data_IF_375264522499
#
_entry.id   IF_375264522499
#
_cell.length_a   1.000
_cell.length_b   1.000
_cell.length_c   1.000
_cell.angle_alpha   90.00
_cell.angle_beta   90.00
_cell.angle_gamma   90.00
#
_symmetry.space_group_name_H-M   'P 1'
#
loop_
_entity.id
_entity.type
_entity.pdbx_description
1 polymer ?
#
# COMPACT_ATOMS: atom_id res chain seq x y z
N UNK A 1 -6.38 -31.41 6.08
CA UNK A 1 -7.30 -29.93 6.60
C UNK A 1 -8.55 -30.12 5.76
N UNK A 2 -9.66 -29.70 6.62
CA UNK A 2 -11.18 -29.61 6.46
C UNK A 2 -11.24 -28.09 6.28
N UNK A 3 -11.99 -27.59 5.02
CA UNK A 3 -12.16 -26.27 4.82
C UNK A 3 -13.19 -25.82 4.66
N UNK A 4 -13.96 -25.33 6.15
CA UNK A 4 -15.36 -24.93 6.41
C UNK A 4 -15.66 -23.33 5.15
N UNK A 5 -15.98 -24.26 4.16
CA UNK A 5 -17.00 -22.92 3.14
C UNK A 5 -17.44 -22.20 3.85
N UNK A 6 -18.02 -21.35 4.47
CA UNK A 6 -19.05 -20.43 4.49
C UNK A 6 -19.28 -19.92 3.43
N UNK A 7 -21.11 -20.32 3.14
CA UNK A 7 -21.05 -19.44 1.63
C UNK A 7 -21.64 -18.18 1.57
N UNK A 8 -21.06 -17.51 2.39
CA UNK A 8 -21.42 -15.87 2.40
C UNK A 8 -19.91 -15.09 2.58
N UNK A 9 -19.81 -13.90 1.61
CA UNK A 9 -19.22 -12.65 1.11
C UNK A 9 -18.09 -12.72 2.50
N UNK A 10 -16.88 -12.79 2.08
CA UNK A 10 -15.77 -12.44 3.79
C UNK A 10 -15.69 -11.25 4.31
N UNK A 11 -16.27 -10.27 3.39
CA UNK A 11 -16.40 -8.70 3.72
C UNK A 11 -17.80 -7.57 3.43
N UNK A 12 -17.92 -7.15 3.91
CA UNK A 12 -19.79 -6.42 3.61
C UNK A 12 -19.23 -5.26 2.55
N UNK A 13 -17.94 -4.84 2.54
CA UNK A 13 -17.08 -3.32 1.80
C UNK A 13 -15.80 -3.98 1.12
N UNK A 14 -15.36 -3.37 0.08
CA UNK A 14 -14.13 -3.54 -0.09
C UNK A 14 -13.96 -2.24 -0.34
N UNK A 15 -12.81 -1.68 -0.24
CA UNK A 15 -11.92 -0.52 -0.74
C UNK A 15 -10.75 -0.36 -1.13
N UNK A 16 -10.84 -0.53 -2.72
CA UNK A 16 -9.31 -0.44 -3.49
C UNK A 16 -9.08 0.84 -3.40
N UNK A 17 -7.49 0.95 -3.98
CA UNK A 17 -6.46 1.96 -4.01
C UNK A 17 -5.98 1.42 -5.15
N UNK A 18 -5.11 2.82 -5.68
CA UNK A 18 -4.32 2.72 -6.32
C UNK A 18 -2.59 2.10 -5.96
N UNK A 19 -1.66 2.12 -7.25
CA UNK A 19 -0.05 2.11 -6.63
C UNK A 19 0.63 3.33 -6.75
N UNK A 20 0.95 3.64 -5.58
CA UNK A 20 2.13 4.47 -5.46
C UNK A 20 3.42 4.17 -6.39
N UNK A 21 3.65 5.49 -7.65
CA UNK A 21 4.56 5.18 -8.44
C UNK A 21 5.82 6.70 -8.31
N UNK A 22 6.74 5.99 -8.91
CA UNK A 22 7.77 7.13 -9.10
C UNK A 22 7.64 8.41 -9.61
N UNK A 23 8.80 9.29 -9.66
CA UNK A 23 8.70 10.34 -11.00
C UNK A 23 9.20 10.03 -12.24
N UNK A 24 8.48 8.74 -12.95
CA UNK A 24 9.66 7.57 -13.83
C UNK A 24 7.69 6.84 -14.43
N UNK A 25 6.72 7.11 -13.54
CA UNK A 25 5.71 6.72 -13.57
C UNK A 25 5.77 4.61 -13.59
N UNK A 26 7.10 4.36 -12.75
CA UNK A 26 6.88 3.19 -12.37
C UNK A 26 6.14 2.85 -11.06
N UNK A 27 5.88 1.26 -10.89
CA UNK A 27 5.19 1.47 -9.07
C UNK A 27 6.80 0.69 -8.33
N UNK A 28 6.34 1.63 -7.02
CA UNK A 28 6.96 1.13 -5.87
C UNK A 28 7.04 -0.60 -6.22
N UNK A 29 8.24 -1.08 -5.97
CA UNK A 29 8.22 -2.68 -5.55
C UNK A 29 9.97 -2.85 -4.84
N UNK A 30 9.63 -3.63 -4.12
CA UNK A 30 10.88 -4.68 -3.19
C UNK A 30 11.64 -4.80 -4.19
N UNK A 31 11.19 -6.10 -5.30
CA UNK A 31 12.17 -6.10 -6.84
C UNK A 31 12.83 -5.46 -7.35
N UNK A 32 12.34 -4.22 -7.52
CA UNK A 32 12.77 -3.45 -8.21
C UNK A 32 13.93 -2.55 -7.48
N UNK A 33 14.08 -2.48 -6.24
CA UNK A 33 14.69 -1.81 -5.49
C UNK A 33 14.53 -0.06 -5.36
N UNK A 34 13.57 0.26 -6.22
CA UNK A 34 12.88 1.44 -6.14
C UNK A 34 11.96 2.47 -5.01
N UNK A 35 12.25 1.43 -3.99
CA UNK A 35 11.12 2.11 -2.68
C UNK A 35 11.70 3.04 -2.00
N UNK A 36 10.76 3.91 -2.08
CA UNK A 36 11.15 5.33 -0.98
C UNK A 36 10.99 4.95 0.08
N UNK A 37 11.89 5.05 0.98
CA UNK A 37 11.48 4.88 2.63
C UNK A 37 10.68 6.01 2.90
N UNK A 38 9.44 4.99 3.86
CA UNK A 38 8.50 6.49 3.75
C UNK A 38 8.90 6.99 5.39
N UNK A 39 9.45 6.08 6.44
CA UNK A 39 10.01 6.41 7.56
C UNK A 39 10.97 7.65 7.73
N UNK A 40 11.64 7.93 6.13
CA UNK A 40 12.67 9.40 5.81
C UNK A 40 11.31 10.28 5.63
N UNK A 41 10.98 10.00 4.65
CA UNK A 41 10.15 11.07 4.25
C UNK A 41 9.06 11.43 5.67
N UNK A 42 8.68 10.77 6.77
CA UNK A 42 8.08 11.20 7.89
C UNK A 42 9.26 11.93 9.16
N UNK A 43 10.25 11.18 8.44
CA UNK A 43 11.20 12.30 9.53
C UNK A 43 11.96 13.68 9.12
N UNK A 44 12.16 13.95 7.74
CA UNK A 44 11.88 14.80 7.26
C UNK A 44 10.80 16.07 7.38
N UNK A 45 10.07 15.44 6.98
CA UNK A 45 8.51 16.72 6.77
C UNK A 45 7.46 16.88 7.65
N UNK A 46 7.38 15.49 8.33
CA UNK A 46 6.40 15.16 9.62
C UNK A 46 5.60 14.12 9.35
N UNK A 47 4.69 13.58 9.80
CA UNK A 47 3.68 12.43 9.64
C UNK A 47 2.20 13.49 9.11
N UNK A 48 2.00 14.70 9.12
CA UNK A 48 1.03 15.43 8.42
C UNK A 48 1.09 15.77 7.38
N UNK A 49 2.62 16.08 7.03
CA UNK A 49 2.98 16.30 5.34
C UNK A 49 2.69 14.95 4.22
N UNK A 50 2.90 13.86 4.83
CA UNK A 50 2.94 12.66 4.55
C UNK A 50 1.42 12.17 4.47
N UNK A 51 0.36 12.58 5.42
CA UNK A 51 -1.26 12.56 4.97
C UNK A 51 -1.62 13.32 3.88
N UNK A 52 -1.23 14.66 4.26
CA UNK A 52 -1.73 15.96 3.26
C UNK A 52 -2.02 15.17 1.62
#
# INVERSE_FOLDING_TARGET
MKFILKNETPYKKIFTHGFITNRYSEKFSKSTSNVNKFSLFIQTYGSELFRL
#
